data_IF_767865188021
#
_entry.id   IF_767865188021
#
_cell.length_a   1.000
_cell.length_b   1.000
_cell.length_c   1.000
_cell.angle_alpha   90.00
_cell.angle_beta   90.00
_cell.angle_gamma   90.00
#
_symmetry.space_group_name_H-M   'P 1'
#
loop_
_entity.id
_entity.type
_entity.pdbx_description
1 polymer ?
#
# COMPACT_ATOMS: atom_id res chain seq x y z
N UNK A 1 -16.73 -58.19 -12.23
CA UNK A 1 -16.49 -57.55 -14.37
C UNK A 1 -16.97 -56.28 -14.00
N UNK A 2 -16.09 -55.47 -14.43
CA UNK A 2 -15.84 -54.19 -14.60
C UNK A 2 -16.95 -53.26 -15.42
N UNK A 3 -17.40 -51.90 -15.43
CA UNK A 3 -16.49 -50.73 -15.70
C UNK A 3 -17.35 -49.74 -15.33
N UNK A 4 -16.54 -48.71 -14.78
CA UNK A 4 -17.13 -47.17 -14.74
C UNK A 4 -16.95 -46.15 -15.81
N UNK A 5 -18.14 -45.57 -15.67
CA UNK A 5 -17.46 -44.26 -17.16
C UNK A 5 -17.42 -43.18 -16.56
N UNK A 6 -16.50 -42.59 -16.67
CA UNK A 6 -16.03 -41.29 -16.62
C UNK A 6 -16.58 -40.09 -17.33
N UNK A 7 -17.18 -38.93 -17.46
CA UNK A 7 -17.38 -38.45 -18.45
C UNK A 7 -16.41 -37.14 -18.55
N UNK A 8 -15.32 -36.83 -19.34
CA UNK A 8 -14.38 -36.01 -19.12
C UNK A 8 -14.90 -34.54 -20.45
N UNK A 9 -15.21 -33.70 -20.47
CA UNK A 9 -14.88 -32.50 -20.94
C UNK A 9 -13.61 -31.85 -21.02
N UNK A 10 -13.42 -31.89 -22.79
CA UNK A 10 -12.41 -30.74 -23.29
C UNK A 10 -12.94 -29.15 -23.57
N UNK A 11 -11.69 -28.49 -23.17
CA UNK A 11 -11.72 -27.04 -23.93
C UNK A 11 -10.30 -26.73 -23.42
N UNK A 12 -9.45 -25.42 -23.82
CA UNK A 12 -8.29 -25.99 -24.26
C UNK A 12 -7.14 -25.27 -23.17
N UNK A 13 -5.84 -25.40 -23.73
CA UNK A 13 -5.26 -24.69 -22.38
C UNK A 13 -4.44 -23.49 -23.24
N UNK A 14 -4.38 -22.58 -22.08
CA UNK A 14 -2.96 -21.95 -21.99
C UNK A 14 -2.21 -21.51 -20.53
N UNK A 15 -0.97 -21.27 -21.54
CA UNK A 15 0.32 -21.82 -20.13
C UNK A 15 0.24 -21.29 -18.89
N UNK A 16 0.14 -21.90 -17.85
CA UNK A 16 0.68 -21.41 -16.10
C UNK A 16 2.09 -22.41 -16.12
N UNK A 17 2.73 -20.75 -16.19
CA UNK A 17 4.40 -20.87 -16.19
C UNK A 17 4.42 -20.83 -14.02
N UNK A 18 4.37 -22.41 -13.58
CA UNK A 18 5.01 -22.30 -11.64
C UNK A 18 6.18 -21.31 -12.15
N UNK A 19 6.57 -20.51 -11.38
CA UNK A 19 7.81 -19.89 -10.59
C UNK A 19 7.75 -19.91 -9.15
N UNK A 20 7.88 -20.69 -8.32
CA UNK A 20 8.49 -20.60 -6.97
C UNK A 20 9.22 -19.49 -6.33
N UNK A 21 8.74 -18.81 -5.52
CA UNK A 21 8.92 -17.91 -4.89
C UNK A 21 10.09 -18.49 -3.34
N UNK A 22 11.15 -18.21 -4.00
CA UNK A 22 12.20 -18.47 -3.00
C UNK A 22 12.77 -16.95 -2.32
N UNK A 23 12.42 -17.23 -1.24
CA UNK A 23 12.77 -15.88 0.02
C UNK A 23 14.57 -16.46 0.28
N UNK A 24 14.97 -15.56 -0.16
CA UNK A 24 16.08 -14.94 -0.57
C UNK A 24 16.54 -13.57 0.49
N UNK A 25 16.82 -13.49 2.07
CA UNK A 25 17.09 -12.37 2.51
C UNK A 25 18.56 -11.73 2.09
N UNK A 26 18.79 -11.05 1.46
CA UNK A 26 19.69 -10.26 1.72
C UNK A 26 19.69 -8.52 1.27
N UNK A 27 20.07 -7.92 2.23
CA UNK A 27 21.29 -6.77 1.99
C UNK A 27 21.18 -5.72 0.93
N UNK A 28 20.50 -4.47 1.61
CA UNK A 28 20.66 -2.81 1.16
C UNK A 28 20.94 -2.85 -0.70
N UNK A 29 20.07 -2.44 -1.33
CA UNK A 29 20.46 -1.80 -2.71
C UNK A 29 19.36 -0.82 -2.88
N UNK A 30 20.00 0.79 -2.94
CA UNK A 30 19.02 1.60 -3.68
C UNK A 30 18.65 1.17 -4.79
N UNK A 31 16.74 1.27 -5.21
CA UNK A 31 16.57 1.10 -6.44
C UNK A 31 15.46 2.32 -6.94
N UNK A 32 15.79 3.14 -7.86
CA UNK A 32 15.29 3.72 -8.54
C UNK A 32 13.83 2.83 -9.15
N UNK A 33 13.10 3.25 -8.30
CA UNK A 33 11.55 2.59 -8.62
C UNK A 33 10.56 2.79 -9.74
N UNK A 34 11.20 2.92 -11.01
CA UNK A 34 10.12 3.28 -12.30
C UNK A 34 8.91 2.69 -12.04
N UNK A 35 7.89 3.25 -11.28
CA UNK A 35 6.24 2.51 -11.18
C UNK A 35 5.69 3.12 -11.91
N UNK A 36 5.35 2.81 -12.98
CA UNK A 36 4.08 3.43 -14.18
C UNK A 36 2.89 2.64 -13.74
N UNK A 37 2.18 3.28 -12.68
CA UNK A 37 0.69 3.77 -12.48
C UNK A 37 0.32 4.93 -13.27
N UNK A 38 -0.06 4.68 -13.85
CA UNK A 38 -0.85 6.10 -14.87
C UNK A 38 -2.35 5.87 -14.23
N UNK A 39 -2.70 6.68 -13.37
CA UNK A 39 -3.81 6.61 -12.97
C UNK A 39 -3.93 8.70 -12.91
N UNK A 40 -4.34 9.29 -14.12
CA UNK A 40 -4.48 10.94 -13.80
C UNK A 40 -5.77 11.68 -13.37
N UNK A 41 -5.37 11.96 -12.09
CA UNK A 41 -6.72 12.81 -11.81
C UNK A 41 -5.96 14.23 -10.90
N UNK A 42 -6.22 15.38 -11.80
CA UNK A 42 -6.28 16.89 -11.59
C UNK A 42 -7.28 17.10 -10.22
N UNK A 43 -6.75 18.09 -9.62
CA UNK A 43 -7.06 19.06 -8.58
C UNK A 43 -6.65 18.68 -7.43
N UNK A 44 -5.63 19.59 -6.06
CA UNK A 44 -6.21 21.19 -6.62
C UNK A 44 -5.15 21.94 -5.29
N UNK A 45 -4.82 22.76 -5.00
CA UNK A 45 -3.59 23.43 -3.96
C UNK A 45 -4.36 23.70 -2.91
N UNK A 46 -3.30 23.28 -1.70
CA UNK A 46 -2.90 24.56 -1.46
C UNK A 46 -1.48 23.77 -0.77
N UNK A 47 -0.28 24.70 -0.81
CA UNK A 47 0.92 24.79 0.28
C UNK A 47 1.53 23.67 -0.66
N UNK A 48 2.89 23.91 -0.01
CA UNK A 48 4.35 23.37 -0.67
C UNK A 48 4.86 21.89 -0.46
N UNK A 49 3.57 20.91 -0.31
CA UNK A 49 3.88 19.24 -0.18
C UNK A 49 4.47 19.18 -1.65
N UNK A 50 5.77 19.26 -1.43
CA UNK A 50 6.30 17.88 -2.62
C UNK A 50 5.74 16.84 -2.87
N UNK A 51 4.95 17.16 -4.51
CA UNK A 51 4.04 15.92 -4.63
C UNK A 51 4.16 14.64 -4.78
N UNK A 52 3.19 14.45 -3.53
CA UNK A 52 3.32 13.14 -2.93
C UNK A 52 2.85 12.30 -3.49
N UNK A 53 3.90 10.92 -4.34
CA UNK A 53 2.92 9.99 -5.19
C UNK A 53 2.86 8.39 -4.16
N UNK A 54 2.68 8.02 -4.93
CA UNK A 54 2.88 5.77 -4.60
C UNK A 54 3.86 5.83 -3.83
N UNK A 55 4.61 5.24 -3.36
CA UNK A 55 5.88 5.04 -2.84
C UNK A 55 6.37 5.84 -2.18
N UNK A 56 5.84 7.04 -2.68
CA UNK A 56 7.10 8.24 -1.46
C UNK A 56 7.21 8.03 0.25
N UNK A 57 8.23 7.70 0.82
CA UNK A 57 8.25 8.02 2.11
C UNK A 57 7.80 8.82 2.51
N UNK A 58 7.09 8.88 3.94
CA UNK A 58 6.62 9.87 4.73
C UNK A 58 6.74 9.54 5.93
N UNK A 59 6.18 10.94 6.53
CA UNK A 59 6.77 10.93 8.73
C UNK A 59 5.31 11.19 9.34
N UNK A 60 4.73 10.68 10.03
CA UNK A 60 3.56 11.15 10.91
C UNK A 60 3.72 12.63 11.48
N UNK A 61 3.21 13.36 11.36
CA UNK A 61 3.67 14.68 12.16
C UNK A 61 2.58 14.40 13.34
N UNK A 62 1.14 14.04 13.88
CA UNK A 62 0.34 13.69 14.37
C UNK A 62 -0.03 12.56 14.64
N UNK A 63 -0.38 12.29 15.43
CA UNK A 63 -1.29 10.76 15.71
C UNK A 63 -2.83 11.31 15.32
N UNK A 64 -3.40 10.80 14.49
CA UNK A 64 -4.73 10.99 14.23
C UNK A 64 -5.82 10.22 15.49
N UNK A 65 -6.96 10.93 15.57
CA UNK A 65 -8.00 10.20 16.91
C UNK A 65 -8.81 9.46 16.32
N UNK A 66 -8.67 8.78 14.90
CA UNK A 66 -9.56 7.65 14.99
C UNK A 66 -8.67 7.34 13.18
N UNK A 67 -8.59 6.07 13.45
CA UNK A 67 -7.84 5.65 12.18
C UNK A 67 -8.81 4.01 11.64
N UNK A 68 -8.91 4.34 10.15
CA UNK A 68 -9.49 2.79 9.66
C UNK A 68 -8.23 2.26 9.18
N UNK A 69 -8.38 0.69 9.72
CA UNK A 69 -7.90 -0.13 9.55
C UNK A 69 -7.96 -0.31 8.30
N UNK A 70 -7.10 -1.36 7.27
CA UNK A 70 -6.71 -1.94 6.16
C UNK A 70 -7.14 -3.40 6.00
N UNK A 71 -8.03 -3.59 7.27
CA UNK A 71 -8.26 -5.26 7.07
C UNK A 71 -9.73 -5.75 6.33
N UNK A 72 -9.62 -6.98 6.07
CA UNK A 72 -10.68 -7.64 5.49
C UNK A 72 -11.94 -7.27 5.60
N UNK A 73 -12.18 -6.59 6.41
CA UNK A 73 -13.61 -5.84 7.17
C UNK A 73 -12.62 -4.20 7.41
N UNK A 74 -13.04 -2.77 6.93
CA UNK A 74 -12.78 -1.98 7.59
C UNK A 74 -13.38 -1.32 8.78
N UNK A 75 -12.14 -1.18 9.56
CA UNK A 75 -13.43 -0.66 10.96
C UNK A 75 -12.68 0.90 11.29
N UNK A 76 -13.49 1.44 11.85
CA UNK A 76 -12.49 2.93 12.55
C UNK A 76 -12.67 2.02 13.92
N UNK A 77 -11.54 2.47 14.59
CA UNK A 77 -11.08 3.03 15.25
C UNK A 77 -10.63 3.84 16.08
N UNK A 78 -10.27 3.75 17.26
CA UNK A 78 -9.66 5.03 18.13
C UNK A 78 -7.75 4.38 18.14
N UNK A 79 -7.21 5.53 17.50
CA UNK A 79 -5.81 5.08 17.90
C UNK A 79 -5.59 5.81 18.78
N UNK A 80 -5.55 3.89 19.53
CA UNK A 80 -4.79 3.32 20.84
C UNK A 80 -3.67 3.50 20.89
N UNK A 81 -2.66 4.54 20.33
CA UNK A 81 -1.72 4.16 20.24
C UNK A 81 -0.36 3.47 19.09
N UNK A 82 -1.51 3.07 17.84
CA UNK A 82 -1.27 1.87 16.76
C UNK A 82 -0.53 3.00 15.48
N UNK A 83 -0.90 4.66 15.88
CA UNK A 83 0.25 5.10 15.08
C UNK A 83 0.50 6.56 15.86
N UNK A 84 2.26 6.81 15.99
CA UNK A 84 2.26 7.51 16.91
C UNK A 84 3.33 8.84 15.92
N UNK A 85 3.27 10.14 16.25
CA UNK A 85 3.90 11.30 15.63
C UNK A 85 5.58 10.93 15.27
N UNK A 86 6.06 10.88 13.97
CA UNK A 86 7.36 10.05 14.02
C UNK A 86 7.09 8.85 13.53
N UNK A 87 6.14 7.97 13.25
CA UNK A 87 6.16 6.98 12.93
C UNK A 87 6.36 7.29 11.01
N UNK A 88 7.48 6.26 10.70
CA UNK A 88 7.45 6.46 9.38
C UNK A 88 6.70 5.05 8.58
N UNK A 89 6.36 5.85 7.07
CA UNK A 89 5.70 4.82 6.53
C UNK A 89 6.22 5.21 4.96
N UNK A 90 4.87 4.46 4.21
CA UNK A 90 5.26 4.98 2.33
C UNK A 90 3.78 4.83 2.01
N UNK A 91 3.53 5.13 0.93
CA UNK A 91 2.20 5.41 0.53
C UNK A 91 2.14 4.33 -0.47
N UNK A 92 0.78 4.01 0.09
CA UNK A 92 0.05 3.05 -0.74
C UNK A 92 -0.87 3.25 -2.07
N UNK A 93 -1.79 4.01 -1.43
CA UNK A 93 -2.84 4.37 -2.51
C UNK A 93 -2.93 5.77 -2.12
N UNK A 94 -3.46 6.49 -3.28
CA UNK A 94 -4.04 8.13 -3.10
C UNK A 94 -5.91 7.04 -2.92
N UNK A 95 -6.70 7.84 -2.10
CA UNK A 95 -8.33 8.08 -1.93
C UNK A 95 -8.67 8.95 -2.18
N UNK A 96 -10.11 9.00 -2.32
CA UNK A 96 -10.46 10.73 -2.35
C UNK A 96 -10.60 11.60 -1.05
N UNK A 97 -11.10 13.04 -1.31
CA UNK A 97 -10.63 13.44 0.10
C UNK A 97 -9.55 13.68 0.82
N UNK A 98 -8.55 13.51 0.31
CA UNK A 98 -7.22 13.60 0.54
C UNK A 98 -6.77 12.53 1.78
N UNK A 99 -7.39 11.49 1.90
CA UNK A 99 -7.54 10.45 2.48
C UNK A 99 -6.39 9.12 2.00
N UNK A 100 -5.44 8.93 2.79
CA UNK A 100 -4.31 8.03 1.52
C UNK A 100 -4.03 6.85 2.58
N UNK A 101 -3.81 5.74 1.92
CA UNK A 101 -3.31 4.79 2.08
C UNK A 101 -1.85 4.66 2.38
N UNK A 102 -1.54 4.04 3.66
CA UNK A 102 -0.16 4.63 4.54
C UNK A 102 0.16 3.03 4.84
N UNK A 103 0.91 2.15 4.22
CA UNK A 103 1.83 1.42 5.50
C UNK A 103 2.98 1.86 5.96
N UNK A 104 2.83 1.41 7.23
CA UNK A 104 3.35 1.78 8.63
C UNK A 104 3.99 0.40 9.06
N UNK A 105 4.88 0.09 10.17
CA UNK A 105 5.05 -0.97 10.21
C UNK A 105 4.64 -1.80 11.35
N UNK A 106 3.54 -1.53 11.53
CA UNK A 106 2.37 -2.21 12.06
C UNK A 106 1.22 -2.56 11.21
N UNK A 107 0.94 -1.81 10.28
CA UNK A 107 0.09 -2.60 9.20
C UNK A 107 0.00 -0.97 7.99
N UNK A 108 -1.41 -1.50 7.87
CA UNK A 108 -1.80 -0.15 6.30
C UNK A 108 -3.23 0.35 7.08
N UNK A 109 -2.95 1.45 6.89
CA UNK A 109 -3.89 2.51 7.87
C UNK A 109 -4.43 3.56 6.51
N UNK A 110 -5.55 4.21 6.45
CA UNK A 110 -6.20 5.51 5.90
C UNK A 110 -5.64 6.46 7.05
N UNK A 111 -4.98 7.57 6.87
CA UNK A 111 -4.61 8.68 6.86
C UNK A 111 -4.89 9.55 5.91
N UNK A 112 -5.31 10.96 6.82
CA UNK A 112 -5.71 12.17 5.66
C UNK A 112 -3.94 12.83 5.71
N UNK A 113 -4.07 13.62 4.50
CA UNK A 113 -3.03 14.22 4.44
C UNK A 113 -2.32 15.30 5.40
N UNK A 114 -3.18 15.83 6.25
CA UNK A 114 -2.77 16.69 6.92
C UNK A 114 -1.94 15.71 8.23
N UNK A 115 -2.32 14.75 9.07
CA UNK A 115 -1.52 14.02 9.99
C UNK A 115 0.28 13.70 9.37
N UNK A 116 0.63 13.40 7.94
CA UNK A 116 2.08 13.33 7.53
C UNK A 116 2.32 14.34 6.83
N UNK A 117 4.04 14.33 6.73
CA UNK A 117 4.22 15.34 5.49
C UNK A 117 5.53 14.31 4.94
N UNK A 118 5.98 14.55 3.58
CA UNK A 118 6.83 14.08 3.15
C UNK A 118 8.14 13.97 3.63
N UNK A 119 8.97 12.69 4.10
CA UNK A 119 10.52 12.45 4.50
C UNK A 119 11.32 13.09 3.94
N UNK A 120 11.74 14.30 4.43
CA UNK A 120 13.12 14.64 3.87
C UNK A 120 14.43 14.04 4.62
N UNK A 121 15.39 13.42 3.54
CA UNK A 121 16.36 12.94 4.26
C UNK A 121 17.52 14.09 3.32
N UNK A 122 18.13 14.73 4.51
CA UNK A 122 18.95 15.75 4.50
C UNK A 122 20.26 14.80 4.16
N UNK A 123 20.55 14.89 2.92
CA UNK A 123 21.58 13.85 2.61
C UNK A 123 22.93 14.85 3.74
#
# INVERSE_FOLDING_TARGET
MALSLSSTSTIPCTKLHNSILQFTNSSSRNQNFNFVTKCESKESSPEKFKKLEIGSPIVVIEAPKMIKTATSVPCLRVNSGLVKPGDVGRIVSRKPKDVWAVRLSIGTYLIDGKYFKPLELQE
#
